data_IF_054001317212
#
_entry.id   IF_054001317212
#
_cell.length_a   1.000
_cell.length_b   1.000
_cell.length_c   1.000
_cell.angle_alpha   90.00
_cell.angle_beta   90.00
_cell.angle_gamma   90.00
#
_symmetry.space_group_name_H-M   'P 1'
#
loop_
_entity.id
_entity.type
_entity.pdbx_description
1 polymer ?
#
# COMPACT_ATOMS: atom_id res chain seq x y z
N UNK A 1 53.76 68.95 -1.09
CA UNK A 1 54.87 68.34 -2.23
C UNK A 1 54.84 66.65 -1.95
N UNK A 2 55.58 65.98 -2.64
CA UNK A 2 56.85 64.89 -2.85
C UNK A 2 56.08 63.77 -1.63
N UNK A 3 55.95 62.41 -2.05
CA UNK A 3 55.92 61.36 -3.35
C UNK A 3 55.60 60.27 -2.69
N UNK A 4 55.54 59.08 -3.90
CA UNK A 4 55.20 57.35 -3.16
C UNK A 4 56.11 56.67 -2.43
N UNK A 5 55.53 55.57 -2.20
CA UNK A 5 56.21 54.53 -2.03
C UNK A 5 55.12 53.79 -1.95
N UNK A 6 54.24 52.38 -2.23
CA UNK A 6 54.13 50.90 -3.13
C UNK A 6 54.32 50.37 -1.97
N UNK A 7 53.64 49.31 -1.63
CA UNK A 7 53.55 47.85 -2.36
C UNK A 7 53.34 46.29 -0.58
N UNK A 8 52.65 46.02 -0.84
CA UNK A 8 53.02 44.22 -0.75
C UNK A 8 52.33 44.14 1.04
N UNK A 9 50.81 43.59 0.88
CA UNK A 9 49.87 42.37 -0.03
C UNK A 9 50.39 41.49 0.80
N UNK A 10 49.38 40.78 1.34
CA UNK A 10 49.47 39.14 1.84
C UNK A 10 47.97 39.14 2.15
N UNK A 11 46.72 37.90 1.21
CA UNK A 11 45.74 37.97 1.10
C UNK A 11 45.27 36.63 2.02
N UNK A 12 44.07 37.33 3.17
CA UNK A 12 43.43 35.89 3.48
C UNK A 12 42.39 35.71 2.85
N UNK A 13 42.76 34.41 1.75
CA UNK A 13 41.21 33.69 1.23
C UNK A 13 40.87 32.67 2.25
N UNK A 14 39.74 33.28 2.79
CA UNK A 14 38.51 32.50 3.47
C UNK A 14 38.04 31.76 2.68
N UNK A 15 38.60 30.01 2.60
CA UNK A 15 38.11 29.32 1.70
C UNK A 15 36.69 28.33 2.50
N UNK A 16 35.69 29.45 2.48
CA UNK A 16 34.56 28.37 2.93
C UNK A 16 34.47 27.44 1.53
N UNK A 17 34.66 26.18 2.54
CA UNK A 17 34.42 24.84 2.08
C UNK A 17 33.11 24.59 2.44
N UNK A 18 31.80 24.62 1.01
CA UNK A 18 30.93 23.91 1.13
C UNK A 18 31.00 22.20 0.54
N UNK A 19 31.16 21.96 1.57
CA UNK A 19 30.43 20.75 1.17
C UNK A 19 29.43 19.96 0.99
N UNK A 20 29.13 20.09 -0.34
CA UNK A 20 28.50 19.56 -1.05
C UNK A 20 27.95 18.80 -1.04
N UNK A 21 28.12 17.82 0.05
CA UNK A 21 27.75 16.15 0.58
C UNK A 21 27.28 16.13 -0.60
N UNK A 22 27.83 15.16 -2.06
CA UNK A 22 26.87 14.76 -3.08
C UNK A 22 25.68 13.55 -2.31
N UNK A 23 24.21 14.05 -2.04
CA UNK A 23 23.26 13.35 -1.48
C UNK A 23 22.84 12.71 -3.14
N UNK A 24 23.70 11.30 -3.30
CA UNK A 24 23.55 10.14 -4.03
C UNK A 24 22.04 10.62 -4.41
N UNK A 25 21.68 10.79 -5.37
CA UNK A 25 20.33 11.08 -5.60
C UNK A 25 19.70 9.82 -6.03
N UNK A 26 18.98 9.34 -4.73
CA UNK A 26 18.20 7.47 -4.66
C UNK A 26 17.57 7.76 -5.96
N UNK A 27 17.35 6.77 -6.26
CA UNK A 27 16.66 6.31 -7.29
C UNK A 27 15.86 6.31 -7.17
N UNK A 28 14.38 6.59 -7.40
CA UNK A 28 13.20 6.62 -6.89
C UNK A 28 12.47 5.23 -6.74
N UNK A 29 11.71 5.04 -5.77
CA UNK A 29 11.03 3.95 -4.90
C UNK A 29 9.72 4.15 -5.08
N UNK A 30 8.84 3.25 -5.45
CA UNK A 30 7.70 3.15 -5.21
C UNK A 30 6.45 1.97 -3.92
N UNK A 31 6.25 2.64 -3.14
CA UNK A 31 5.29 1.62 -2.34
C UNK A 31 3.75 1.10 -3.31
N UNK A 32 4.51 -0.13 -3.36
CA UNK A 32 3.01 -0.86 -4.56
C UNK A 32 2.49 -1.41 -3.75
N UNK A 33 0.73 -1.65 -4.22
CA UNK A 33 0.14 -2.72 -3.90
C UNK A 33 -0.41 -2.79 -5.50
N UNK A 34 -0.57 -4.09 -5.39
CA UNK A 34 -1.01 -5.47 -6.42
C UNK A 34 -2.20 -6.04 -5.74
N UNK A 35 -3.61 -5.58 -6.38
CA UNK A 35 -5.05 -6.00 -5.62
C UNK A 35 -6.11 -6.36 -6.43
N UNK A 36 -6.82 -7.08 -6.09
CA UNK A 36 -7.71 -7.64 -6.80
C UNK A 36 -9.04 -7.14 -6.26
N UNK A 37 -9.84 -6.36 -7.42
CA UNK A 37 -11.30 -5.91 -7.54
C UNK A 37 -12.49 -6.19 -7.26
N UNK A 38 -12.79 -6.50 -6.06
CA UNK A 38 -14.35 -7.35 -5.87
C UNK A 38 -15.67 -6.72 -6.49
N UNK A 39 -16.28 -7.86 -6.73
CA UNK A 39 -18.14 -7.24 -7.21
C UNK A 39 -18.39 -6.12 -6.56
N UNK A 40 -19.37 -5.71 -7.01
CA UNK A 40 -20.65 -4.66 -6.54
C UNK A 40 -21.28 -5.51 -4.71
N UNK A 41 -21.60 -6.81 -4.58
CA UNK A 41 -21.27 -7.06 -3.45
C UNK A 41 -20.64 -7.04 -2.86
N UNK A 42 -19.21 -7.57 -2.38
CA UNK A 42 -18.36 -6.80 -1.72
C UNK A 42 -18.65 -5.22 -1.34
N UNK A 43 -18.42 -4.64 -2.38
CA UNK A 43 -18.58 -3.47 -2.61
C UNK A 43 -19.27 -2.53 -1.60
N UNK A 44 -20.65 -3.17 -1.89
CA UNK A 44 -21.64 -2.77 -0.80
C UNK A 44 -21.80 -3.29 0.70
N UNK A 45 -21.49 -4.40 1.24
CA UNK A 45 -20.65 -4.58 2.50
C UNK A 45 -20.01 -4.08 3.35
N UNK A 46 -18.86 -3.76 2.23
CA UNK A 46 -17.90 -2.52 3.11
C UNK A 46 -17.95 -0.86 3.21
N UNK A 47 -18.89 -0.68 1.69
CA UNK A 47 -19.55 0.57 2.01
C UNK A 47 -20.14 0.54 3.01
N UNK A 48 -20.99 -0.27 3.94
CA UNK A 48 -22.59 -0.17 5.10
C UNK A 48 -21.40 -0.19 5.81
N UNK A 49 -20.18 -1.13 6.11
CA UNK A 49 -19.35 -0.91 7.57
C UNK A 49 -18.46 -0.01 7.98
N UNK A 50 -17.94 0.46 6.62
CA UNK A 50 -17.44 1.92 6.18
C UNK A 50 -18.03 3.07 6.93
N UNK A 51 -19.16 3.09 6.69
CA UNK A 51 -20.40 3.84 6.83
C UNK A 51 -20.70 3.86 8.87
N UNK A 52 -20.77 2.91 9.37
CA UNK A 52 -21.11 2.35 10.64
C UNK A 52 -19.39 2.72 11.24
N UNK A 53 -18.41 2.47 10.48
CA UNK A 53 -17.18 2.91 11.29
C UNK A 53 -16.78 4.47 11.59
N UNK A 54 -17.78 5.16 10.46
CA UNK A 54 -17.26 6.90 10.34
C UNK A 54 -18.05 7.48 11.27
N UNK A 55 -19.29 6.87 11.90
CA UNK A 55 -20.04 6.97 13.14
C UNK A 55 -19.07 7.18 14.46
N UNK A 56 -18.40 5.85 14.29
CA UNK A 56 -17.35 5.47 15.53
C UNK A 56 -16.16 6.13 15.94
N UNK A 57 -15.33 6.64 14.61
CA UNK A 57 -14.35 7.57 14.69
C UNK A 57 -14.68 8.10 13.16
N UNK A 58 -15.29 9.80 13.40
CA UNK A 58 -15.33 10.59 12.38
C UNK A 58 -14.19 10.73 11.48
N UNK A 59 -13.10 10.91 12.04
CA UNK A 59 -11.53 10.90 11.42
C UNK A 59 -10.65 9.71 10.68
N UNK A 60 -11.46 8.68 10.69
CA UNK A 60 -11.06 7.54 9.67
C UNK A 60 -11.02 7.85 8.07
N UNK A 61 -11.54 7.27 6.95
CA UNK A 61 -11.74 7.41 5.98
C UNK A 61 -12.76 6.70 5.04
N UNK A 62 -13.25 7.39 4.10
CA UNK A 62 -14.70 7.19 3.64
C UNK A 62 -14.07 6.37 2.39
N UNK A 63 -14.73 5.28 2.12
CA UNK A 63 -14.41 4.14 1.06
C UNK A 63 -14.90 5.27 0.01
N UNK A 64 -14.04 5.33 -1.10
CA UNK A 64 -14.02 6.80 -1.76
C UNK A 64 -13.15 6.26 -3.35
N UNK A 65 -12.71 7.51 -4.27
CA UNK A 65 -12.05 7.32 -5.34
C UNK A 65 -10.17 7.13 -5.10
N UNK A 66 -10.23 7.56 -3.91
CA UNK A 66 -8.79 7.17 -3.45
C UNK A 66 -8.81 6.21 -1.78
N UNK A 67 -9.97 5.67 -1.86
CA UNK A 67 -9.68 4.14 -1.15
C UNK A 67 -10.80 3.36 -1.53
N UNK A 68 -10.08 2.51 -2.86
CA UNK A 68 -10.70 1.79 -3.29
C UNK A 68 -10.58 0.57 -2.47
N UNK A 69 -11.91 -0.23 -2.07
CA UNK A 69 -11.96 -1.63 -1.65
C UNK A 69 -11.66 -2.57 -2.45
N UNK A 70 -10.41 -3.18 -2.02
CA UNK A 70 -9.84 -4.32 -2.40
C UNK A 70 -9.13 -5.61 -1.78
N UNK A 71 -8.87 -6.72 -2.29
CA UNK A 71 -7.85 -7.55 -1.53
C UNK A 71 -6.25 -7.21 -2.22
N UNK A 72 -6.06 -7.42 -1.27
CA UNK A 72 -4.19 -7.16 -1.57
C UNK A 72 -3.79 -8.59 -1.44
N UNK A 73 -2.98 -8.56 -2.83
CA UNK A 73 -2.01 -9.98 -2.94
C UNK A 73 -0.74 -9.63 -2.63
N UNK A 74 -0.39 -8.23 -2.62
CA UNK A 74 1.22 -8.45 -2.94
C UNK A 74 1.12 -6.69 -2.74
N UNK A 75 1.73 -6.55 -1.21
CA UNK A 75 2.50 -4.66 -1.33
C UNK A 75 4.10 -5.08 -1.24
N UNK A 76 4.95 -3.99 -1.68
CA UNK A 76 6.10 -4.20 -2.12
C UNK A 76 7.01 -2.91 -2.38
N UNK A 77 8.11 -2.40 -1.83
CA UNK A 77 8.69 -1.14 -2.65
C UNK A 77 9.33 -1.86 -4.03
N UNK A 78 9.41 -1.24 -5.22
CA UNK A 78 9.99 -1.25 -6.44
C UNK A 78 10.13 0.03 -6.84
N UNK A 79 11.67 0.00 -7.79
CA UNK A 79 12.25 0.94 -8.41
C UNK A 79 10.65 1.47 -9.21
N UNK A 80 10.84 2.95 -9.17
CA UNK A 80 10.04 3.59 -9.73
C UNK A 80 9.96 3.30 -11.40
N UNK A 81 11.19 3.33 -11.89
CA UNK A 81 11.80 3.32 -13.60
C UNK A 81 11.18 1.51 -13.98
N UNK A 82 10.62 0.43 -13.10
CA UNK A 82 10.58 -0.45 -13.16
C UNK A 82 9.12 -0.51 -13.18
N UNK A 83 8.06 0.46 -13.23
CA UNK A 83 6.66 0.45 -12.65
C UNK A 83 5.81 -0.61 -13.85
N UNK A 84 6.38 0.00 -15.47
CA UNK A 84 5.74 -1.04 -16.29
C UNK A 84 5.97 -2.08 -16.41
N UNK A 85 7.22 -2.58 -16.15
CA UNK A 85 7.91 -3.92 -16.10
C UNK A 85 7.06 -4.86 -15.24
N UNK A 86 6.92 -4.01 -13.78
CA UNK A 86 5.99 -4.51 -12.74
C UNK A 86 4.13 -5.02 -13.23
N UNK A 87 4.24 -4.42 -13.88
CA UNK A 87 2.26 -4.26 -14.58
C UNK A 87 2.64 -5.54 -15.53
N UNK A 88 3.71 -5.52 -16.56
CA UNK A 88 3.84 -6.94 -17.55
C UNK A 88 3.84 -7.97 -16.82
N UNK A 89 4.79 -7.99 -15.54
CA UNK A 89 4.74 -9.24 -15.04
C UNK A 89 3.13 -9.53 -14.43
N UNK A 90 2.64 -8.52 -13.23
CA UNK A 90 1.58 -8.84 -13.24
C UNK A 90 0.57 -9.57 -13.57
N UNK A 91 0.17 -9.05 -15.18
CA UNK A 91 -0.65 -8.89 -16.07
C UNK A 91 -0.67 -10.24 -16.59
N UNK A 92 0.71 -11.04 -16.75
CA UNK A 92 0.71 -12.22 -17.04
C UNK A 92 0.53 -13.20 -15.89
N UNK A 93 0.70 -12.99 -15.01
CA UNK A 93 0.10 -14.26 -13.89
C UNK A 93 -1.64 -13.91 -13.84
N UNK A 94 -2.18 -12.70 -14.21
CA UNK A 94 -3.52 -12.37 -13.78
C UNK A 94 -3.93 -13.67 -14.96
N UNK A 95 -3.37 -13.03 -16.42
CA UNK A 95 -4.45 -13.97 -17.29
C UNK A 95 -4.10 -15.19 -16.97
N UNK A 96 -3.13 -16.09 -16.97
CA UNK A 96 -2.74 -17.14 -16.15
C UNK A 96 -3.96 -17.77 -15.42
N UNK A 97 -3.82 -17.29 -13.94
CA UNK A 97 -4.69 -17.28 -12.97
C UNK A 97 -6.56 -17.31 -13.12
N UNK A 98 -6.58 -16.33 -13.84
CA UNK A 98 -8.08 -16.49 -14.00
C UNK A 98 -8.63 -15.69 -13.56
N UNK A 99 -8.76 -14.74 -12.22
CA UNK A 99 -9.33 -14.46 -11.35
C UNK A 99 -11.11 -14.09 -11.29
N UNK A 100 -11.25 -13.70 -12.03
CA UNK A 100 -12.72 -13.38 -13.14
C UNK A 100 -13.67 -14.97 -12.90
N UNK A 101 -12.84 -16.10 -12.11
CA UNK A 101 -13.69 -17.17 -12.71
C UNK A 101 -13.87 -17.84 -10.88
N UNK A 102 -13.49 -17.36 -10.25
CA UNK A 102 -13.64 -17.43 -8.89
C UNK A 102 -14.75 -17.36 -8.41
N UNK A 103 -15.31 -17.70 -7.10
CA UNK A 103 -16.60 -17.65 -6.21
C UNK A 103 -15.66 -18.00 -5.01
N UNK A 104 -15.33 -16.22 -3.84
CA UNK A 104 -14.71 -16.57 -2.87
C UNK A 104 -16.09 -15.57 -1.71
N UNK A 105 -15.18 -16.69 -0.51
CA UNK A 105 -16.42 -16.52 0.22
C UNK A 105 -16.09 -15.61 1.04
N UNK A 106 -16.73 -14.61 1.61
CA UNK A 106 -16.62 -13.73 3.21
C UNK A 106 -16.94 -13.91 3.99
N UNK A 107 -16.52 -14.32 5.35
CA UNK A 107 -16.96 -14.85 6.56
C UNK A 107 -16.80 -13.88 7.87
N UNK A 108 -16.21 -13.43 8.04
CA UNK A 108 -15.78 -12.34 9.24
C UNK A 108 -15.20 -11.14 8.90
N UNK A 109 -15.70 -10.13 10.45
CA UNK A 109 -15.40 -8.58 10.43
C UNK A 109 -13.68 -9.43 11.39
N UNK A 110 -12.66 -8.78 10.84
CA UNK A 110 -11.70 -8.70 11.66
C UNK A 110 -11.04 -7.28 11.95
N UNK A 111 -10.01 -7.05 12.87
CA UNK A 111 -9.24 -5.44 12.93
C UNK A 111 -7.05 -6.17 12.86
N UNK A 112 -6.97 -5.26 12.79
CA UNK A 112 -5.57 -4.56 13.09
C UNK A 112 -5.29 -3.39 14.09
N UNK A 113 -4.61 -3.94 15.19
CA UNK A 113 -4.91 -2.84 16.21
C UNK A 113 -3.55 -1.69 15.92
N UNK A 114 -4.17 -0.49 15.98
CA UNK A 114 -3.11 0.22 16.15
C UNK A 114 -3.64 1.54 17.35
N UNK A 115 -3.39 1.13 18.56
CA UNK A 115 -4.34 2.22 19.29
C UNK A 115 -3.93 3.67 19.37
N UNK A 116 -4.84 4.48 19.94
CA UNK A 116 -6.74 3.78 20.12
C UNK A 116 -7.36 3.25 19.39
N UNK A 117 -6.75 3.00 18.16
CA UNK A 117 -8.13 2.76 17.03
C UNK A 117 -7.59 1.48 16.46
N UNK A 118 -8.51 0.85 15.31
CA UNK A 118 -8.00 -0.13 14.33
C UNK A 118 -8.09 -0.37 13.59
N UNK A 119 -7.84 -0.79 12.21
CA UNK A 119 -8.04 -1.06 11.08
C UNK A 119 -8.71 -1.89 10.88
N UNK A 120 -9.99 -1.65 10.13
CA UNK A 120 -10.92 -2.92 10.22
C UNK A 120 -10.90 -3.75 8.71
N UNK A 121 -11.17 -5.37 8.84
CA UNK A 121 -11.60 -5.49 7.39
C UNK A 121 -12.39 -6.25 7.20
N UNK A 122 -13.10 -6.75 6.23
CA UNK A 122 -13.80 -8.46 5.91
C UNK A 122 -13.01 -9.41 5.46
N UNK A 123 -12.68 -10.33 6.19
CA UNK A 123 -11.35 -11.39 5.87
C UNK A 123 -12.64 -12.24 4.98
N UNK A 124 -11.87 -12.74 4.14
CA UNK A 124 -12.04 -13.60 2.53
C UNK A 124 -11.51 -14.99 3.05
N UNK A 125 -12.23 -15.70 2.96
CA UNK A 125 -11.39 -17.66 3.44
C UNK A 125 -10.53 -17.44 2.34
N UNK A 126 -9.36 -17.77 2.80
CA UNK A 126 -8.12 -18.39 1.78
C UNK A 126 -8.13 -19.86 1.06
N UNK A 127 -7.92 -19.49 -0.09
CA UNK A 127 -8.14 -20.76 -1.02
C UNK A 127 -6.87 -20.81 -1.38
N UNK A 128 -6.75 -22.00 -2.66
CA UNK A 128 -5.81 -22.71 -2.42
C UNK A 128 -5.20 -21.75 -3.95
N UNK A 129 -6.00 -21.07 -4.70
CA UNK A 129 -6.11 -19.81 -5.81
C UNK A 129 -5.58 -18.66 -5.34
N UNK A 130 -5.96 -18.21 -4.63
CA UNK A 130 -5.42 -17.19 -3.72
C UNK A 130 -3.89 -17.10 -3.02
N UNK A 131 -3.85 -18.07 -2.83
CA UNK A 131 -2.27 -18.76 -2.04
C UNK A 131 -1.69 -18.61 -3.17
N UNK A 132 -1.83 -19.48 -4.47
CA UNK A 132 -1.10 -19.66 -5.52
C UNK A 132 -1.02 -18.44 -6.69
N UNK A 133 -1.76 -17.84 -6.69
CA UNK A 133 -2.05 -16.23 -7.02
C UNK A 133 -1.33 -15.41 -6.47
N UNK A 134 -0.81 -14.89 -5.10
CA UNK A 134 0.16 -14.52 -4.22
C UNK A 134 1.30 -14.52 -4.69
N UNK A 135 1.88 -16.32 -4.21
CA UNK A 135 2.97 -16.73 -4.49
C UNK A 135 3.89 -16.41 -6.14
N UNK A 136 2.69 -16.83 -7.03
CA UNK A 136 2.92 -16.17 -8.49
C UNK A 136 3.42 -14.59 -8.58
N UNK A 137 2.85 -13.77 -7.90
CA UNK A 137 2.48 -12.62 -8.11
C UNK A 137 4.09 -12.02 -7.16
N UNK A 138 4.04 -13.11 -6.40
CA UNK A 138 5.51 -12.12 -5.44
C UNK A 138 6.94 -12.69 -6.08
N UNK A 139 7.00 -13.69 -6.85
CA UNK A 139 7.89 -14.29 -7.68
C UNK A 139 7.95 -13.46 -8.71
N UNK A 140 6.88 -13.35 -9.44
CA UNK A 140 7.31 -12.39 -10.86
C UNK A 140 7.73 -11.13 -10.76
N UNK A 141 7.19 -10.12 -9.67
CA UNK A 141 7.94 -9.40 -9.52
C UNK A 141 8.85 -8.71 -9.03
N UNK A 142 9.64 -9.92 -8.52
CA UNK A 142 11.01 -9.85 -7.35
C UNK A 142 11.99 -9.26 -7.50
N UNK A 143 12.56 -9.22 -9.34
CA UNK A 143 13.04 -8.44 -9.67
C UNK A 143 13.13 -7.50 -9.44
N UNK A 144 12.08 -6.51 -9.54
CA UNK A 144 11.80 -5.43 -9.27
C UNK A 144 12.58 -4.65 -8.68
N UNK A 145 12.37 -5.18 -7.52
CA UNK A 145 11.48 -5.19 -5.89
C UNK A 145 12.98 -4.50 -5.12
N UNK A 146 12.94 -3.89 -3.93
CA UNK A 146 14.04 -2.98 -3.49
C UNK A 146 13.75 -3.18 -1.92
N UNK A 147 14.81 -3.18 -0.78
CA UNK A 147 14.83 -3.50 0.24
C UNK A 147 14.04 -2.60 1.15
N UNK A 148 13.56 -1.75 0.94
CA UNK A 148 12.93 -0.72 1.80
C UNK A 148 12.73 0.33 1.12
N UNK A 149 11.72 1.07 1.35
CA UNK A 149 11.77 3.04 0.87
C UNK A 149 11.24 4.07 2.19
N UNK A 150 11.81 5.21 1.69
CA UNK A 150 10.83 6.12 2.85
C UNK A 150 9.51 6.76 2.39
N UNK A 151 8.74 8.16 3.24
CA UNK A 151 7.60 8.33 2.99
C UNK A 151 7.46 9.15 1.70
N UNK A 152 8.87 9.13 1.25
CA UNK A 152 8.62 9.90 -0.75
C UNK A 152 7.85 8.86 -1.32
N UNK A 153 8.51 7.60 -1.08
CA UNK A 153 7.81 5.85 -1.75
C UNK A 153 6.26 6.15 -1.85
N UNK A 154 5.62 6.91 -1.25
CA UNK A 154 3.85 6.47 -0.69
C UNK A 154 3.25 7.54 -1.37
N UNK A 155 1.96 7.76 -1.41
CA UNK A 155 1.05 8.53 -2.18
C UNK A 155 1.07 9.38 -0.42
N UNK A 156 1.07 10.55 -0.09
CA UNK A 156 1.04 11.53 0.78
C UNK A 156 0.06 12.29 0.98
N UNK A 157 -1.07 12.55 1.70
CA UNK A 157 -1.09 14.41 1.68
C UNK A 157 -0.36 15.29 2.53
N UNK A 158 0.50 14.84 3.38
CA UNK A 158 0.95 15.64 4.54
C UNK A 158 2.24 15.44 3.96
N UNK A 159 3.05 15.57 2.78
CA UNK A 159 4.45 15.24 2.29
C UNK A 159 5.76 14.31 2.90
N UNK A 160 4.65 12.80 3.57
CA UNK A 160 4.97 12.11 3.93
C UNK A 160 5.20 11.91 5.54
N UNK A 161 4.68 13.03 6.29
CA UNK A 161 4.62 13.19 7.92
C UNK A 161 3.19 12.02 8.10
N UNK A 162 2.46 11.47 7.01
CA UNK A 162 1.16 10.68 7.74
C UNK A 162 1.89 9.36 7.05
N UNK A 163 3.03 9.05 6.83
CA UNK A 163 3.20 7.73 6.97
C UNK A 163 3.93 7.63 7.89
N UNK A 164 3.81 6.49 8.57
CA UNK A 164 4.06 5.70 10.06
C UNK A 164 5.27 4.85 9.56
N UNK A 165 6.67 4.72 10.44
CA UNK A 165 7.67 3.68 10.21
C UNK A 165 7.25 2.43 10.52
N UNK A 166 6.28 1.94 11.16
CA UNK A 166 5.46 0.69 11.20
C UNK A 166 4.80 0.26 9.41
N UNK A 167 4.50 1.07 8.90
CA UNK A 167 4.37 0.92 7.44
C UNK A 167 5.13 0.57 6.69
N UNK A 168 6.42 0.88 6.48
CA UNK A 168 7.08 0.86 5.93
C UNK A 168 8.13 -0.54 6.16
N UNK A 169 7.85 -0.65 7.51
CA UNK A 169 8.48 -2.14 8.00
C UNK A 169 7.93 -3.27 7.41
N UNK A 170 6.12 -2.80 7.45
CA UNK A 170 4.98 -3.84 7.25
C UNK A 170 5.19 -3.75 6.23
N UNK A 171 5.50 -3.12 4.29
CA UNK A 171 5.16 -3.37 3.60
C UNK A 171 6.87 -4.03 3.38
N UNK A 172 8.13 -3.36 3.78
CA UNK A 172 9.48 -3.92 3.87
C UNK A 172 9.37 -5.65 3.50
N UNK A 173 8.74 -5.88 4.75
CA UNK A 173 8.50 -7.79 5.16
C UNK A 173 7.43 -8.10 4.65
N UNK A 174 6.22 -7.56 4.10
CA UNK A 174 5.14 -8.47 3.19
C UNK A 174 5.51 -9.78 3.05
N UNK A 175 6.01 -10.31 2.28
CA UNK A 175 6.02 -11.51 1.97
C UNK A 175 6.63 -12.54 2.73
N UNK A 176 7.05 -11.78 3.89
CA UNK A 176 7.06 -13.06 5.40
C UNK A 176 6.48 -13.26 5.95
N UNK A 177 5.85 -11.78 6.83
CA UNK A 177 4.57 -11.36 7.98
C UNK A 177 3.17 -11.82 7.05
N UNK A 178 2.79 -11.44 5.94
CA UNK A 178 1.28 -11.61 5.60
C UNK A 178 1.50 -12.23 4.50
N UNK A 179 2.26 -13.17 3.61
CA UNK A 179 2.12 -14.13 2.71
C UNK A 179 2.19 -15.67 3.43
N UNK A 180 1.51 -16.53 2.41
CA UNK A 180 1.79 -18.30 2.52
C UNK A 180 0.64 -18.00 4.16
N UNK A 181 1.52 -19.16 4.51
CA UNK A 181 0.64 -19.28 5.88
C UNK A 181 -0.04 -18.05 6.53
N UNK A 182 0.70 -17.34 6.67
CA UNK A 182 -0.10 -15.95 7.31
C UNK A 182 -0.54 -14.96 6.20
N UNK A 183 -1.15 -15.30 5.10
CA UNK A 183 -2.12 -14.59 4.45
C UNK A 183 -3.00 -14.57 5.39
N UNK A 184 -3.83 -13.05 5.07
CA UNK A 184 -5.09 -13.19 5.55
C UNK A 184 -5.89 -12.15 4.30
N UNK A 185 -6.17 -12.78 3.62
CA UNK A 185 -6.65 -11.99 2.54
C UNK A 185 -8.21 -11.00 3.01
N UNK A 186 -8.48 -9.65 3.12
CA UNK A 186 -9.26 -9.11 3.49
C UNK A 186 -9.61 -8.18 2.44
N UNK A 187 -10.92 -7.68 2.78
CA UNK A 187 -11.08 -6.05 1.74
C UNK A 187 -11.09 -4.93 3.23
N UNK A 188 -9.88 -4.00 3.71
CA UNK A 188 -10.27 -2.77 4.59
C UNK A 188 -11.37 -2.13 4.40
N UNK A 189 -12.11 -1.82 5.06
CA UNK A 189 -13.35 -1.19 5.51
C UNK A 189 -13.30 0.21 6.43
N UNK A 190 -12.17 0.65 6.70
CA UNK A 190 -12.30 1.69 7.29
C UNK A 190 -11.15 1.58 8.65
N UNK A 191 -11.02 2.68 9.59
CA UNK A 191 -10.85 2.86 10.99
C UNK A 191 -11.82 2.92 12.17
N UNK A 192 -11.93 2.31 13.16
CA UNK A 192 -12.76 2.48 14.34
C UNK A 192 -11.90 2.36 15.58
N UNK A 193 -12.64 2.94 16.81
CA UNK A 193 -12.41 3.03 18.25
C UNK A 193 -12.51 1.67 18.25
N UNK A 194 -11.32 1.29 19.43
CA UNK A 194 -11.27 -0.58 19.76
C UNK A 194 -12.31 -0.44 20.35
N UNK A 195 -12.80 -0.28 21.34
CA UNK A 195 -14.41 -0.40 22.03
C UNK A 195 -15.26 -0.71 20.66
N UNK A 196 -15.35 0.19 19.57
CA UNK A 196 -16.78 -0.14 18.98
C UNK A 196 -16.29 -1.28 18.03
N UNK A 197 -14.72 -1.52 17.64
CA UNK A 197 -14.75 -2.74 17.23
C UNK A 197 -14.72 -3.85 17.47
N UNK A 198 -14.24 -3.98 18.99
CA UNK A 198 -14.92 -5.15 19.72
C UNK A 198 -16.52 -5.34 19.58
N UNK A 199 -16.93 -4.30 19.78
CA UNK A 199 -18.89 -4.94 19.71
C UNK A 199 -19.20 -5.41 18.18
N UNK A 200 -18.53 -4.53 17.42
CA UNK A 200 -18.78 -4.95 15.83
C UNK A 200 -18.12 -6.78 15.76
N UNK A 201 -17.00 -6.91 15.84
CA UNK A 201 -16.82 -8.25 16.04
C UNK A 201 -17.46 -9.02 16.74
N UNK A 202 -18.48 -8.80 18.05
CA UNK A 202 -19.11 -9.73 18.53
C UNK A 202 -20.34 -9.66 17.81
N UNK A 203 -20.77 -9.02 16.74
CA UNK A 203 -21.90 -9.12 16.04
C UNK A 203 -22.09 -10.53 15.33
N UNK A 204 -22.94 -11.27 15.06
CA UNK A 204 -23.23 -12.34 13.82
C UNK A 204 -22.99 -12.27 12.65
N UNK A 205 -22.34 -12.49 11.63
CA UNK A 205 -21.43 -12.13 10.55
C UNK A 205 -22.21 -13.19 9.46
N UNK A 206 -22.97 -12.41 8.66
CA UNK A 206 -23.51 -12.94 7.40
C UNK A 206 -22.70 -13.06 6.26
N UNK A 207 -22.39 -14.60 5.93
CA UNK A 207 -21.35 -15.16 5.09
C UNK A 207 -22.12 -14.80 3.97
N UNK A 208 -21.33 -14.10 3.07
CA UNK A 208 -21.47 -14.00 1.71
C UNK A 208 -20.66 -14.37 0.42
N UNK A 209 -20.78 -14.31 -0.38
CA UNK A 209 -20.04 -15.08 -1.58
C UNK A 209 -20.07 -13.85 -2.55
N UNK A 210 -18.39 -13.05 -3.59
CA UNK A 210 -18.31 -12.66 -4.47
C UNK A 210 -17.29 -13.33 -5.63
N UNK A 211 -16.90 -12.32 -6.26
CA UNK A 211 -16.16 -12.93 -7.28
C UNK A 211 -15.14 -11.39 -7.57
N UNK A 212 -13.78 -11.38 -7.88
CA UNK A 212 -12.93 -10.61 -8.56
C UNK A 212 -13.77 -10.12 -9.56
N UNK A 213 -13.32 -9.02 -9.80
CA UNK A 213 -14.01 -8.27 -11.62
C UNK A 213 -13.16 -7.61 -11.84
N UNK A 214 -12.03 -7.20 -11.06
CA UNK A 214 -11.02 -6.33 -11.89
C UNK A 214 -9.48 -6.69 -10.62
N UNK A 215 -8.21 -6.06 -11.20
CA UNK A 215 -6.97 -5.75 -10.38
C UNK A 215 -6.28 -4.73 -10.82
N UNK A 216 -5.61 -4.08 -10.15
CA UNK A 216 -4.71 -3.06 -10.07
C UNK A 216 -3.64 -3.10 -9.64
N UNK A 217 -2.73 -2.13 -9.95
CA UNK A 217 -1.31 -1.75 -8.91
C UNK A 217 -2.07 -0.11 -8.65
N UNK A 218 -1.44 -0.18 -7.56
CA UNK A 218 -1.94 1.11 -6.39
C UNK A 218 -0.53 1.21 -6.20
N UNK A 219 -0.48 2.93 -5.95
CA UNK A 219 0.90 3.48 -4.90
C UNK A 219 0.21 3.57 -3.31
N UNK A 220 0.64 2.77 -2.96
CA UNK A 220 -0.16 2.54 -1.15
C UNK A 220 0.24 4.65 -0.64
N UNK A 221 -0.56 4.39 0.35
CA UNK A 221 -0.35 5.31 1.33
C UNK A 221 -0.89 5.10 2.77
N UNK A 222 -1.24 6.29 3.48
CA UNK A 222 -1.51 5.73 5.09
C UNK A 222 -2.62 4.57 5.14
N UNK A 223 -2.31 4.30 6.35
CA UNK A 223 -2.65 3.03 6.47
C UNK A 223 -2.64 1.81 5.42
N UNK A 224 -1.50 1.86 4.58
CA UNK A 224 -1.50 0.53 3.81
C UNK A 224 -2.66 0.56 2.67
N UNK A 225 -3.36 1.29 2.28
CA UNK A 225 -4.48 1.45 1.88
C UNK A 225 -3.75 1.76 0.32
N UNK A 226 -4.73 1.29 -0.80
CA UNK A 226 -4.85 1.66 -2.18
C UNK A 226 -5.07 3.17 -2.60
N UNK A 227 -3.99 3.95 -3.04
CA UNK A 227 -4.30 5.46 -2.24
C UNK A 227 -4.02 6.00 -3.79
N UNK A 228 -3.77 5.64 -4.77
CA UNK A 228 -3.54 6.19 -6.44
C UNK A 228 -3.32 5.21 -7.26
N UNK A 229 -4.68 4.75 -8.27
CA UNK A 229 -4.81 3.95 -9.20
C UNK A 229 -2.92 4.54 -9.52
N UNK A 230 -2.40 3.10 -10.48
CA UNK A 230 -1.23 3.67 -11.09
C UNK A 230 -1.43 2.60 -12.38
N UNK A 231 -1.94 1.87 -12.06
CA UNK A 231 -2.47 1.17 -13.26
C UNK A 231 -3.50 -0.47 -13.35
N UNK A 232 -4.49 -0.06 -13.96
CA UNK A 232 -5.47 -1.01 -13.90
C UNK A 232 -5.12 -2.19 -14.98
N UNK A 233 -4.61 -3.05 -14.33
CA UNK A 233 -4.86 -4.64 -14.94
C UNK A 233 -5.79 -5.64 -15.73
N UNK A 234 -5.91 -5.70 -17.06
CA UNK A 234 -7.32 -5.94 -17.45
C UNK A 234 -7.32 -7.65 -17.44
N UNK A 235 -8.65 -8.19 -16.28
CA UNK A 235 -8.42 -9.36 -16.27
C UNK A 235 -9.22 -10.14 -17.47
N UNK A 236 -8.81 -10.86 -18.27
CA UNK A 236 -10.08 -11.64 -19.33
C UNK A 236 -10.86 -12.61 -18.39
N UNK A 237 -12.15 -12.45 -18.76
CA UNK A 237 -12.86 -13.69 -18.56
C UNK A 237 -12.35 -15.10 -18.69
#
# INVERSE_FOLDING_TARGET
MATFVTAIGFGLALIFGFAQGAIAQQKPVTAIDIALEPDATMLQHAKDANARLLKSFPKGFALDETHHPHVTMVQRFVRTADLDSVYAAANAVLAKEKPTSWTLKAYKYYYIPSSPVGLAGIVVEPTDELHRLQDELIKAVEPYTVKTGTPAAFFSRDGGRDIQRSLIEYVANFGTIAAGKRFNPHVTIGVGTETYLKTMLAEPFGTFTFSPTGASVYQLGTFGTARKELKALPLTP
#
